data_IF_964826553340
#
_entry.id   IF_964826553340
#
_cell.length_a   1.000
_cell.length_b   1.000
_cell.length_c   1.000
_cell.angle_alpha   90.00
_cell.angle_beta   90.00
_cell.angle_gamma   90.00
#
_symmetry.space_group_name_H-M   'P 1'
#
loop_
_entity.id
_entity.type
_entity.pdbx_description
1 polymer ?
#
# COMPACT_ATOMS: atom_id res chain seq x y z
N UNK A 1 -1.54 30.01 13.58
CA UNK A 1 -0.62 29.28 14.70
C UNK A 1 -0.05 28.13 14.53
N UNK A 2 1.34 28.07 14.70
CA UNK A 2 2.17 27.11 14.30
C UNK A 2 1.92 25.74 15.68
N UNK A 3 1.26 24.78 14.94
CA UNK A 3 0.74 23.35 16.29
C UNK A 3 2.74 23.14 15.79
N UNK A 4 2.83 22.89 17.06
CA UNK A 4 4.49 22.68 17.64
C UNK A 4 3.83 21.11 18.24
N UNK A 5 4.35 20.10 17.57
CA UNK A 5 4.38 18.94 17.76
C UNK A 5 5.53 18.69 18.17
N UNK A 6 5.49 18.13 20.12
CA UNK A 6 6.35 17.53 21.00
C UNK A 6 7.17 16.55 20.35
N UNK A 7 7.99 16.63 19.65
CA UNK A 7 9.15 15.15 19.41
C UNK A 7 9.35 14.44 20.97
N UNK A 8 9.44 12.77 20.38
CA UNK A 8 10.33 12.52 21.29
C UNK A 8 11.62 12.75 21.79
N UNK A 9 12.69 12.50 22.89
CA UNK A 9 13.85 13.19 23.09
C UNK A 9 14.76 12.50 22.00
N UNK A 10 15.56 13.00 21.13
CA UNK A 10 16.44 12.60 19.93
C UNK A 10 17.26 12.26 21.26
N UNK A 11 17.48 10.31 20.61
CA UNK A 11 18.90 9.95 20.67
C UNK A 11 19.69 10.31 19.16
N UNK A 12 20.73 11.62 19.76
CA UNK A 12 21.64 11.81 18.82
C UNK A 12 22.25 10.57 18.37
N UNK A 13 21.96 9.97 17.49
CA UNK A 13 22.85 8.92 16.83
C UNK A 13 22.59 9.72 15.45
N UNK A 14 23.41 10.29 14.72
CA UNK A 14 23.60 10.66 13.70
C UNK A 14 23.56 9.35 12.80
N UNK A 15 22.84 8.63 12.04
CA UNK A 15 22.91 7.65 10.84
C UNK A 15 23.46 8.91 10.04
N UNK A 16 24.27 8.92 9.49
CA UNK A 16 24.92 9.69 8.38
C UNK A 16 23.85 9.32 7.00
N UNK A 17 23.06 10.03 6.57
CA UNK A 17 22.12 9.52 5.48
C UNK A 17 23.40 9.65 4.22
N UNK A 18 23.59 8.19 3.95
CA UNK A 18 24.63 7.42 2.86
C UNK A 18 23.75 7.81 1.84
N UNK A 19 23.79 9.18 1.22
CA UNK A 19 23.38 9.60 -0.74
C UNK A 19 24.55 8.72 -1.57
N UNK A 20 23.50 7.73 -1.84
CA UNK A 20 24.56 7.08 -2.76
C UNK A 20 24.88 7.64 -3.89
N UNK A 21 26.00 8.05 -3.96
CA UNK A 21 26.98 9.45 -4.74
C UNK A 21 26.61 8.57 -6.15
N UNK A 22 26.06 7.72 -6.58
CA UNK A 22 25.26 6.95 -7.92
C UNK A 22 23.95 7.31 -8.27
N UNK A 23 22.98 8.16 -7.40
CA UNK A 23 22.11 8.56 -7.95
C UNK A 23 22.18 9.99 -7.70
N UNK A 24 23.11 10.57 -8.07
CA UNK A 24 23.06 12.62 -8.41
C UNK A 24 23.58 12.64 -10.12
N UNK A 25 22.48 13.78 -10.50
CA UNK A 25 22.81 13.68 -11.90
C UNK A 25 22.45 12.98 -12.34
N UNK A 26 21.68 11.99 -12.48
CA UNK A 26 21.30 10.71 -13.36
C UNK A 26 20.70 11.44 -14.96
N UNK A 27 21.00 11.09 -16.14
CA UNK A 27 20.42 10.81 -16.95
C UNK A 27 19.94 9.47 -17.54
N UNK A 28 18.40 9.12 -17.39
CA UNK A 28 17.71 7.73 -17.36
C UNK A 28 17.15 7.84 -18.70
N UNK A 29 16.66 7.06 -19.43
CA UNK A 29 15.14 6.64 -20.10
C UNK A 29 14.25 6.83 -19.24
N UNK A 30 13.83 6.29 -17.88
CA UNK A 30 12.85 6.28 -17.45
C UNK A 30 13.00 6.28 -15.66
N UNK A 31 12.38 7.60 -15.27
CA UNK A 31 12.38 7.33 -13.18
C UNK A 31 10.79 7.60 -13.27
N UNK A 32 10.45 6.16 -12.66
CA UNK A 32 9.88 5.50 -11.62
C UNK A 32 9.47 6.28 -10.62
N UNK A 33 8.30 7.12 -9.76
CA UNK A 33 8.12 7.43 -8.31
C UNK A 33 7.45 6.29 -7.39
N UNK A 34 7.65 5.99 -6.76
CA UNK A 34 7.24 4.58 -5.60
C UNK A 34 7.23 3.39 -5.86
N UNK A 35 7.64 2.93 -5.04
CA UNK A 35 8.37 1.37 -4.43
C UNK A 35 7.05 0.31 -4.20
N UNK A 36 6.26 0.80 -4.55
CA UNK A 36 4.92 -0.08 -4.39
C UNK A 36 4.71 -1.06 -5.51
N UNK A 37 3.36 -2.13 -5.20
CA UNK A 37 3.58 -3.09 -6.57
C UNK A 37 3.49 -2.57 -7.79
N UNK A 38 3.20 -1.79 -8.22
CA UNK A 38 2.90 -1.02 -9.36
C UNK A 38 4.87 -0.80 -10.32
N UNK A 39 5.41 0.36 -8.94
CA UNK A 39 6.71 0.81 -8.81
C UNK A 39 7.74 -0.57 -9.31
N UNK A 40 7.22 -1.56 -8.82
CA UNK A 40 8.37 -2.46 -8.84
C UNK A 40 8.07 -3.50 -9.62
N UNK A 41 6.71 -3.93 -10.54
CA UNK A 41 6.38 -4.32 -11.56
C UNK A 41 6.86 -3.91 -12.66
N UNK A 42 6.68 -2.01 -12.91
CA UNK A 42 7.42 -1.56 -13.71
C UNK A 42 8.63 -1.88 -14.41
N UNK A 43 9.53 -1.66 -13.03
CA UNK A 43 10.80 -1.76 -12.91
C UNK A 43 11.70 -2.83 -13.25
N UNK A 44 10.91 -3.74 -13.00
CA UNK A 44 11.46 -5.47 -13.37
C UNK A 44 11.09 -5.63 -14.48
N UNK A 45 9.86 -5.04 -15.48
CA UNK A 45 9.58 -5.56 -17.10
C UNK A 45 10.20 -4.37 -17.95
N UNK A 46 10.71 -3.42 -17.22
CA UNK A 46 11.77 -2.81 -18.22
C UNK A 46 13.06 -2.98 -17.89
N UNK A 47 13.61 -2.96 -17.01
CA UNK A 47 15.24 -3.57 -16.53
C UNK A 47 14.58 -4.79 -18.37
N UNK A 48 14.04 -5.82 -18.09
CA UNK A 48 14.32 -7.23 -19.26
C UNK A 48 14.04 -5.95 -20.55
N UNK A 49 13.55 -5.08 -20.88
CA UNK A 49 13.36 -4.14 -21.59
C UNK A 49 14.99 -3.55 -22.23
N UNK A 50 15.48 -3.89 -21.31
CA UNK A 50 17.17 -2.90 -21.54
C UNK A 50 17.27 -1.56 -21.08
N UNK A 51 15.87 -0.77 -20.76
CA UNK A 51 15.82 0.58 -20.22
C UNK A 51 16.70 1.06 -19.00
N UNK A 52 17.52 1.74 -19.00
CA UNK A 52 17.64 2.81 -17.81
C UNK A 52 16.87 3.61 -16.89
N UNK A 53 16.46 2.32 -16.05
CA UNK A 53 15.71 2.37 -15.30
C UNK A 53 15.82 2.79 -13.67
N UNK A 54 15.16 3.84 -12.98
CA UNK A 54 15.66 3.57 -11.46
C UNK A 54 14.11 4.14 -10.28
N UNK A 55 13.91 3.77 -9.58
CA UNK A 55 13.25 4.49 -8.35
C UNK A 55 13.42 5.45 -7.57
N UNK A 56 12.19 6.33 -7.38
CA UNK A 56 12.31 7.06 -6.12
C UNK A 56 11.30 6.97 -5.16
N UNK A 57 12.16 6.82 -3.98
CA UNK A 57 10.35 6.27 -2.60
C UNK A 57 10.98 7.12 -1.79
N UNK A 58 10.10 7.86 -1.20
CA UNK A 58 9.77 8.94 -0.24
C UNK A 58 9.65 8.29 1.13
N UNK A 59 9.71 6.58 1.34
CA UNK A 59 9.79 6.01 2.70
C UNK A 59 11.32 4.93 2.41
N UNK A 60 11.89 4.56 3.58
CA UNK A 60 12.50 3.85 4.06
C UNK A 60 12.88 2.51 3.40
N UNK A 61 11.70 1.73 2.92
CA UNK A 61 11.02 0.89 2.23
C UNK A 61 10.51 0.65 1.10
N UNK A 62 10.20 -0.86 0.84
CA UNK A 62 9.85 -1.63 -0.48
C UNK A 62 7.92 -1.83 0.09
N UNK A 63 7.41 -1.71 -0.59
CA UNK A 63 5.90 -1.89 -0.74
C UNK A 63 4.76 -0.70 -0.41
N UNK A 64 5.04 0.62 -0.42
CA UNK A 64 4.50 1.78 -0.42
C UNK A 64 3.40 1.64 0.28
N UNK A 65 1.74 1.44 0.29
CA UNK A 65 0.73 1.57 1.25
C UNK A 65 1.26 0.73 2.72
N UNK A 66 1.64 -0.68 2.35
CA UNK A 66 2.11 -1.56 2.92
C UNK A 66 3.21 -1.35 4.00
N UNK A 67 4.16 -0.61 3.77
CA UNK A 67 5.22 -0.15 4.08
C UNK A 67 4.79 1.02 5.32
N UNK A 68 3.98 1.83 4.63
CA UNK A 68 3.72 3.08 5.73
C UNK A 68 1.95 2.43 6.35
N UNK A 69 1.23 1.74 6.47
CA UNK A 69 -0.41 1.63 6.70
C UNK A 69 0.58 0.46 7.97
N UNK A 70 0.75 0.75 9.08
CA UNK A 70 0.98 -0.33 10.35
C UNK A 70 0.13 -0.21 10.95
N UNK A 71 -1.29 0.30 11.24
CA UNK A 71 -2.34 0.37 12.12
C UNK A 71 -2.69 -0.96 12.25
N UNK A 72 -3.47 -1.36 13.33
CA UNK A 72 -3.86 -2.63 14.02
C UNK A 72 -4.77 -2.88 12.88
N UNK A 73 -4.92 -5.01 12.76
CA UNK A 73 -5.78 -5.39 12.06
C UNK A 73 -5.44 -4.86 10.09
N UNK A 74 -4.18 -4.18 10.00
CA UNK A 74 -4.07 -4.01 8.35
C UNK A 74 -3.97 -5.13 7.47
N UNK A 75 -5.16 -5.32 6.70
CA UNK A 75 -5.08 -6.33 5.41
C UNK A 75 -5.88 -6.17 4.55
N UNK A 76 -5.12 -6.88 3.33
CA UNK A 76 -6.06 -6.77 1.97
C UNK A 76 -7.53 -7.48 2.49
N UNK A 77 -8.44 -6.63 1.38
CA UNK A 77 -9.43 -6.94 1.12
C UNK A 77 -10.10 -8.26 -0.17
N UNK A 78 -8.90 -8.47 -0.72
CA UNK A 78 -9.11 -9.17 -2.01
C UNK A 78 -7.93 -9.98 -1.54
N UNK A 79 -8.27 -11.18 -1.97
CA UNK A 79 -7.83 -12.80 -1.55
C UNK A 79 -6.55 -13.18 -2.57
N UNK A 80 -5.99 -14.18 -2.49
CA UNK A 80 -5.21 -15.12 -3.09
C UNK A 80 -5.58 -15.84 -3.91
N UNK A 81 -5.23 -15.47 -5.09
CA UNK A 81 -3.52 -15.13 -5.47
C UNK A 81 -3.65 -13.99 -6.34
N UNK A 82 -4.96 -12.97 -6.47
CA UNK A 82 -5.56 -11.55 -7.10
C UNK A 82 -4.22 -10.62 -6.62
N UNK A 83 -4.30 -10.62 -5.36
CA UNK A 83 -3.15 -10.07 -4.91
C UNK A 83 -1.61 -10.02 -4.23
N UNK A 84 -1.15 -10.04 -6.18
CA UNK A 84 0.19 -10.31 -5.97
C UNK A 84 0.34 -9.93 -7.33
N UNK A 85 2.05 -9.90 -7.38
CA UNK A 85 2.39 -9.78 -8.85
C UNK A 85 2.74 -11.29 -9.56
N UNK A 86 2.20 -11.03 -10.96
CA UNK A 86 2.32 -11.75 -11.85
C UNK A 86 3.79 -12.29 -12.54
N UNK A 87 4.80 -12.08 -11.72
CA UNK A 87 5.81 -12.25 -12.31
C UNK A 87 6.28 -13.85 -11.54
N UNK A 88 6.85 -14.83 -12.38
CA UNK A 88 6.80 -16.40 -11.95
C UNK A 88 7.67 -16.61 -11.63
N UNK A 89 8.85 -16.06 -11.56
CA UNK A 89 9.70 -15.91 -10.22
C UNK A 89 9.57 -16.25 -8.86
N UNK A 90 8.56 -14.79 -8.66
CA UNK A 90 7.78 -14.75 -7.68
C UNK A 90 6.73 -15.36 -6.95
N UNK A 91 5.74 -15.87 -7.95
CA UNK A 91 4.81 -16.18 -7.35
C UNK A 91 4.63 -17.97 -7.80
N UNK A 92 5.78 -18.38 -8.35
CA UNK A 92 5.86 -20.00 -8.07
C UNK A 92 6.38 -20.52 -6.92
N UNK A 93 7.11 -19.69 -6.12
CA UNK A 93 8.49 -19.94 -4.82
C UNK A 93 7.59 -18.97 -3.69
N UNK A 94 6.62 -18.02 -3.77
CA UNK A 94 6.38 -17.56 -2.24
C UNK A 94 4.93 -18.44 -2.03
N UNK A 95 4.52 -18.52 -1.07
CA UNK A 95 3.56 -19.35 -0.49
C UNK A 95 3.18 -18.30 0.97
N UNK A 96 1.46 -18.46 0.53
CA UNK A 96 0.88 -17.45 1.49
C UNK A 96 0.31 -17.75 2.60
N UNK A 97 0.33 -17.45 3.93
CA UNK A 97 -0.07 -17.88 4.90
C UNK A 97 -1.73 -17.53 5.37
N UNK A 98 -2.58 -16.95 4.91
CA UNK A 98 -3.98 -16.53 4.78
C UNK A 98 -4.59 -16.13 3.51
N UNK A 99 -5.70 -16.38 2.96
CA UNK A 99 -6.04 -16.16 2.12
C UNK A 99 -6.24 -14.75 2.14
N UNK A 100 -6.18 -13.69 3.33
CA UNK A 100 -6.24 -12.00 2.99
C UNK A 100 -5.51 -12.11 4.21
N UNK A 101 -4.38 -11.90 3.15
CA UNK A 101 -2.81 -11.61 4.44
C UNK A 101 -2.56 -10.14 4.85
N UNK A 102 -2.59 -10.28 5.98
CA UNK A 102 -1.90 -8.96 7.08
C UNK A 102 -0.71 -7.98 6.62
N UNK A 103 -0.98 -7.14 6.72
CA UNK A 103 0.25 -6.08 6.43
C UNK A 103 1.75 -6.54 6.94
N UNK A 104 1.71 -7.41 7.77
CA UNK A 104 3.36 -7.88 7.84
C UNK A 104 3.86 -9.15 7.45
N UNK A 105 2.60 -9.50 6.51
CA UNK A 105 2.46 -10.62 5.57
C UNK A 105 3.12 -10.06 4.48
N UNK A 106 2.64 -9.01 4.02
CA UNK A 106 3.20 -8.24 2.74
C UNK A 106 4.25 -7.72 2.59
N UNK A 107 4.55 -7.39 3.93
CA UNK A 107 5.93 -6.65 3.78
C UNK A 107 7.35 -7.59 3.61
N UNK A 108 6.37 -9.05 4.25
CA UNK A 108 7.86 -9.97 3.80
C UNK A 108 7.93 -10.24 2.68
N UNK A 109 6.72 -10.10 2.24
CA UNK A 109 6.78 -10.64 0.33
C UNK A 109 7.38 -9.66 -0.27
N UNK A 110 7.60 -8.32 0.14
CA UNK A 110 8.36 -7.70 -0.64
C UNK A 110 9.71 -7.83 -0.36
N UNK A 111 9.85 -8.38 0.77
CA UNK A 111 11.70 -8.36 1.25
C UNK A 111 12.06 -9.88 0.12
N UNK A 112 10.53 -10.93 0.25
CA UNK A 112 11.32 -12.31 -0.98
C UNK A 112 11.11 -11.45 -2.14
N UNK A 113 10.34 -10.38 -2.55
CA UNK A 113 10.66 -9.61 -4.11
C UNK A 113 12.04 -9.37 -4.48
N UNK A 114 12.39 -8.62 -3.50
CA UNK A 114 13.94 -8.08 -3.40
C UNK A 114 14.87 -9.08 -3.42
N UNK A 115 14.63 -9.94 -2.45
CA UNK A 115 15.76 -11.25 -2.78
C UNK A 115 15.85 -11.80 -4.24
N UNK A 116 14.55 -12.08 -4.64
CA UNK A 116 14.57 -12.49 -6.25
C UNK A 116 15.19 -11.76 -7.47
N UNK A 117 14.67 -10.45 -7.27
CA UNK A 117 14.29 -9.31 -8.20
C UNK A 117 15.36 -8.33 -8.07
N UNK A 118 16.12 -7.83 -6.78
CA UNK A 118 17.29 -7.67 -6.88
C UNK A 118 17.21 -5.97 -6.70
N UNK A 119 15.82 -5.54 -5.74
CA UNK A 119 15.04 -4.16 -6.43
C UNK A 119 15.52 -3.14 -5.97
N UNK A 120 16.27 -3.44 -4.42
CA UNK A 120 16.78 -2.39 -4.24
C UNK A 120 17.82 -1.21 -4.52
N UNK A 121 18.59 -2.39 -5.75
CA UNK A 121 19.52 -1.69 -6.33
C UNK A 121 19.29 -0.69 -6.82
N UNK A 122 18.05 -0.72 -7.56
CA UNK A 122 17.69 0.36 -8.50
C UNK A 122 16.98 1.42 -7.84
N UNK A 123 16.50 1.19 -6.51
CA UNK A 123 15.69 2.36 -5.68
C UNK A 123 17.00 3.06 -4.76
N UNK A 124 16.09 4.66 -5.19
CA UNK A 124 16.71 5.40 -4.21
C UNK A 124 15.60 5.56 -2.84
N UNK A 125 15.80 5.23 -1.58
CA UNK A 125 14.95 5.78 -0.62
C UNK A 125 15.27 6.88 0.15
N UNK A 126 14.06 7.23 0.47
CA UNK A 126 13.73 8.62 1.94
C UNK A 126 14.04 9.97 0.57
N UNK A 127 13.48 9.37 -0.73
CA UNK A 127 13.85 10.09 -1.62
C UNK A 127 12.35 10.69 -1.90
N UNK A 128 11.86 11.77 -1.98
CA UNK A 128 10.83 12.46 -2.12
C UNK A 128 10.71 13.20 -3.56
N UNK A 129 10.12 13.20 -4.46
CA UNK A 129 10.27 14.02 -5.56
C UNK A 129 9.15 15.38 -5.74
N UNK A 130 9.82 16.86 -5.11
CA UNK A 130 9.14 17.15 -4.76
C UNK A 130 8.69 18.73 -6.11
N UNK A 131 8.85 17.91 -7.43
CA UNK A 131 8.92 19.05 -8.47
C UNK A 131 8.78 18.19 -9.76
N UNK A 132 8.32 18.31 -10.94
CA UNK A 132 8.92 17.37 -11.91
C UNK A 132 8.30 18.50 -13.28
N UNK A 133 9.42 18.95 -14.03
CA UNK A 133 9.00 20.06 -15.15
C UNK A 133 9.54 19.04 -16.89
N UNK A 134 8.67 19.23 -17.73
CA UNK A 134 9.03 18.87 -19.04
C UNK A 134 9.66 19.81 -19.69
N UNK A 135 11.36 19.67 -20.00
CA UNK A 135 11.88 20.31 -20.48
C UNK A 135 11.75 20.31 -22.35
N UNK A 136 10.77 21.16 -22.98
CA UNK A 136 10.59 20.73 -24.52
C UNK A 136 12.18 20.76 -25.04
N UNK A 137 12.83 21.57 -24.85
CA UNK A 137 14.04 22.06 -25.65
C UNK A 137 14.51 20.90 -26.00
N UNK A 138 15.00 19.90 -24.29
CA UNK A 138 15.28 18.62 -24.59
C UNK A 138 15.07 17.35 -24.78
N UNK A 139 13.60 17.41 -24.47
CA UNK A 139 12.63 16.29 -24.72
C UNK A 139 12.72 15.63 -23.22
N UNK A 140 13.03 16.25 -22.28
CA UNK A 140 13.44 15.31 -20.73
C UNK A 140 12.32 15.98 -20.04
N UNK A 141 12.11 15.16 -19.18
CA UNK A 141 11.76 15.23 -17.34
C UNK A 141 12.83 16.10 -16.86
N UNK A 142 12.93 17.37 -15.84
CA UNK A 142 13.55 17.61 -14.97
C UNK A 142 12.84 16.97 -13.65
N UNK A 143 13.42 16.65 -12.61
CA UNK A 143 12.75 16.21 -11.53
C UNK A 143 14.07 16.02 -10.48
N UNK A 144 12.92 17.08 -9.40
CA UNK A 144 13.85 17.84 -8.42
C UNK A 144 12.93 16.86 -7.08
N UNK A 145 13.77 16.40 -6.32
CA UNK A 145 14.02 15.92 -5.03
C UNK A 145 13.90 16.46 -3.58
N UNK A 146 13.27 16.35 -2.43
CA UNK A 146 13.36 16.93 -1.34
C UNK A 146 14.96 17.16 -1.00
N UNK A 147 15.92 16.21 -1.60
CA UNK A 147 17.61 16.71 -0.88
C UNK A 147 18.35 17.24 -1.80
N UNK A 148 17.41 17.90 -2.87
CA UNK A 148 17.86 19.04 -3.86
C UNK A 148 18.80 18.24 -5.04
N UNK A 149 18.18 16.82 -5.19
CA UNK A 149 18.81 16.26 -6.34
C UNK A 149 17.93 16.51 -7.42
N UNK A 150 18.72 16.63 -8.56
CA UNK A 150 18.20 17.06 -9.63
C UNK A 150 18.42 15.81 -11.17
N UNK A 151 17.42 15.29 -11.43
CA UNK A 151 17.48 14.10 -12.71
C UNK A 151 16.99 14.05 -13.83
N UNK A 152 17.08 13.90 -14.86
CA UNK A 152 16.76 13.95 -15.95
C UNK A 152 15.86 12.56 -16.21
N UNK A 153 15.14 12.69 -17.44
CA UNK A 153 14.73 11.13 -17.82
C UNK A 153 13.82 11.34 -18.58
N UNK A 154 14.25 10.69 -19.99
CA UNK A 154 12.69 10.67 -20.83
C UNK A 154 11.58 10.25 -20.97
N UNK A 155 11.25 9.54 -19.90
CA UNK A 155 9.86 9.15 -19.29
C UNK A 155 9.83 9.26 -17.74
N UNK A 156 8.75 9.69 -17.06
CA UNK A 156 8.58 9.78 -15.80
C UNK A 156 7.11 9.35 -15.67
N UNK A 157 7.22 8.00 -14.44
CA UNK A 157 5.87 7.10 -14.54
C UNK A 157 5.82 7.48 -12.88
N UNK A 158 4.45 8.34 -12.54
CA UNK A 158 4.38 8.37 -11.33
C UNK A 158 3.18 7.20 -10.82
N UNK A 159 3.97 6.56 -10.14
CA UNK A 159 3.31 5.35 -9.35
C UNK A 159 3.09 5.22 -7.77
N UNK A 160 2.87 6.71 -7.61
CA UNK A 160 2.55 7.51 -6.39
C UNK A 160 1.35 6.75 -5.50
N UNK A 161 0.63 6.15 -5.96
CA UNK A 161 -0.91 5.63 -5.24
C UNK A 161 -1.90 6.66 -4.89
N UNK A 162 -2.88 6.58 -4.70
CA UNK A 162 -4.58 7.12 -4.30
C UNK A 162 -4.22 7.58 -3.22
N UNK A 163 -3.57 7.36 -2.11
CA UNK A 163 -3.39 7.78 -0.51
C UNK A 163 -2.14 8.04 -0.08
N UNK A 164 -1.52 8.85 -0.94
CA UNK A 164 0.51 9.09 -0.56
C UNK A 164 0.21 10.47 0.00
N UNK A 165 -0.60 11.08 0.07
CA UNK A 165 -1.23 12.54 0.65
C UNK A 165 -2.17 12.21 1.89
N UNK A 166 -1.56 12.26 3.28
CA UNK A 166 -2.55 12.39 4.57
C UNK A 166 -3.52 13.55 4.46
N UNK A 167 -5.01 13.18 4.65
CA UNK A 167 -5.87 14.59 5.29
C UNK A 167 -6.30 14.53 6.42
N UNK A 168 -5.88 15.60 7.30
CA UNK A 168 -7.11 15.32 8.35
C UNK A 168 -8.13 16.19 8.15
N UNK A 169 -8.92 15.99 8.68
CA UNK A 169 -10.20 17.21 8.97
C UNK A 169 -10.27 18.13 10.17
N UNK A 170 -10.88 19.20 9.46
CA UNK A 170 -10.24 20.56 10.34
C UNK A 170 -12.09 20.00 11.09
N UNK A 171 -11.28 19.50 12.25
CA UNK A 171 -12.23 19.67 13.21
C UNK A 171 -12.14 20.27 14.71
N UNK A 172 -13.09 21.32 15.01
CA UNK A 172 -13.24 22.17 15.95
C UNK A 172 -12.75 22.15 17.33
N UNK A 173 -11.67 22.35 17.33
CA UNK A 173 -11.57 22.02 19.21
C UNK A 173 -9.98 21.18 19.20
N UNK A 174 -9.74 19.94 18.21
CA UNK A 174 -9.47 18.75 17.91
C UNK A 174 -7.94 19.48 18.96
N UNK A 175 -6.99 20.72 18.96
CA UNK A 175 -5.75 20.65 19.53
C UNK A 175 -6.44 20.93 21.32
N UNK A 176 -7.64 21.07 21.61
CA UNK A 176 -7.91 20.94 23.12
C UNK A 176 -7.88 19.71 23.93
N UNK A 177 -7.81 18.47 23.29
CA UNK A 177 -8.15 16.94 23.26
C UNK A 177 -6.55 16.50 23.86
N UNK A 178 -6.97 16.05 25.38
CA UNK A 178 -5.64 16.01 25.74
C UNK A 178 -5.01 14.36 25.86
N UNK A 179 -5.75 13.61 24.94
CA UNK A 179 -5.34 12.18 24.53
C UNK A 179 -4.37 11.90 23.74
N UNK A 180 -4.16 10.91 23.28
CA UNK A 180 -3.25 10.66 22.07
C UNK A 180 -4.23 10.92 20.94
N UNK A 181 -3.67 11.15 20.20
CA UNK A 181 -4.17 10.81 18.46
C UNK A 181 -3.51 10.26 17.36
N UNK A 182 -4.02 9.74 16.74
CA UNK A 182 -3.19 8.66 15.70
C UNK A 182 -4.40 8.80 14.41
N UNK A 183 -3.02 8.69 13.54
CA UNK A 183 -3.88 8.63 11.70
C UNK A 183 -3.57 7.05 11.39
N UNK A 184 -4.29 6.81 10.45
CA UNK A 184 -4.16 5.23 10.36
C UNK A 184 -2.97 5.29 8.73
N UNK A 185 -2.80 6.55 8.35
CA UNK A 185 -1.59 6.48 7.57
C UNK A 185 -0.17 7.01 7.99
N UNK A 186 0.05 7.05 9.32
CA UNK A 186 1.06 7.70 10.04
C UNK A 186 0.87 7.30 11.60
N UNK A 187 0.81 5.37 11.61
CA UNK A 187 0.60 4.77 12.76
C UNK A 187 2.09 4.52 13.00
N UNK A 188 2.65 4.78 14.43
CA UNK A 188 3.63 4.50 15.21
C UNK A 188 3.73 2.98 14.72
N UNK A 189 5.41 2.76 14.74
CA UNK A 189 6.58 1.19 14.38
C UNK A 189 6.20 0.44 15.62
N UNK A 190 5.94 1.29 16.64
CA UNK A 190 5.32 0.45 17.90
C UNK A 190 3.83 -0.15 18.09
N UNK A 191 3.94 -0.76 18.85
CA UNK A 191 2.43 -1.27 19.18
C UNK A 191 1.69 -0.05 20.24
N UNK A 192 0.63 -0.09 19.98
CA UNK A 192 -0.36 1.14 20.74
C UNK A 192 -0.60 0.36 21.78
N UNK A 193 -0.87 0.51 23.08
CA UNK A 193 -1.03 -0.15 24.08
C UNK A 193 -2.60 0.07 24.87
N UNK A 194 -4.04 0.10 24.54
CA UNK A 194 -5.15 0.03 24.21
C UNK A 194 -5.68 -0.35 25.53
N UNK A 195 -5.22 -1.15 26.47
CA UNK A 195 -5.58 -2.25 27.48
C UNK A 195 -6.13 -1.04 28.89
N UNK A 196 -7.10 -1.41 29.10
CA UNK A 196 -7.63 -0.20 30.45
C UNK A 196 -8.14 1.02 29.70
N UNK A 197 -8.03 1.55 28.50
CA UNK A 197 -7.92 2.90 28.25
C UNK A 197 -9.76 3.18 27.07
N UNK A 198 -9.64 3.91 27.47
CA UNK A 198 -11.12 4.94 26.94
C UNK A 198 -10.81 5.11 25.33
N UNK A 199 -11.18 4.23 24.14
CA UNK A 199 -10.39 4.88 22.78
C UNK A 199 -11.46 5.73 22.28
N UNK A 200 -12.00 5.97 20.58
CA UNK A 200 -12.60 6.62 20.06
C UNK A 200 -11.59 6.35 18.35
N UNK A 201 -12.88 6.12 17.45
CA UNK A 201 -12.47 5.82 16.14
C UNK A 201 -13.44 6.88 15.50
N UNK A 202 -12.56 7.29 14.51
CA UNK A 202 -13.38 8.44 13.69
C UNK A 202 -13.33 7.86 12.20
N UNK A 203 -14.52 7.70 11.61
CA UNK A 203 -14.88 6.68 10.02
C UNK A 203 -14.85 5.25 10.59
N UNK A 204 -15.39 4.63 9.51
CA UNK A 204 -15.94 3.07 9.35
C UNK A 204 -15.59 3.11 8.02
N UNK A 205 -14.49 3.60 7.19
CA UNK A 205 -13.93 2.72 5.75
C UNK A 205 -13.07 1.73 6.23
N UNK A 206 -12.24 1.37 5.28
CA UNK A 206 -11.38 -0.16 5.55
C UNK A 206 -10.81 -0.28 6.80
N UNK A 207 -9.91 0.96 6.39
CA UNK A 207 -9.00 1.41 8.27
C UNK A 207 -9.72 1.15 8.90
N UNK A 208 -10.57 1.90 9.47
CA UNK A 208 -11.66 2.09 10.64
C UNK A 208 -12.51 0.72 11.13
N UNK A 209 -12.52 0.31 9.87
CA UNK A 209 -13.33 -1.00 10.61
C UNK A 209 -12.07 -2.47 11.17
N UNK A 210 -11.19 -1.99 10.11
CA UNK A 210 -10.03 -3.28 10.77
C UNK A 210 -9.63 -2.72 12.25
N UNK A 211 -9.29 -1.45 12.42
CA UNK A 211 -8.60 -0.54 13.65
C UNK A 211 -10.09 -1.15 14.62
N UNK A 212 -11.22 -0.97 14.61
CA UNK A 212 -12.20 -1.03 15.74
C UNK A 212 -12.35 -2.39 16.18
N UNK A 213 -12.08 -3.57 14.61
CA UNK A 213 -12.51 -4.87 15.20
C UNK A 213 -10.64 -5.49 15.83
N UNK A 214 -9.82 -5.01 15.89
CA UNK A 214 -8.66 -4.86 17.11
C UNK A 214 -8.99 -4.29 18.21
N UNK A 215 -9.16 -3.13 17.81
CA UNK A 215 -9.17 -2.33 19.71
C UNK A 215 -10.36 -2.68 20.10
N UNK A 216 -11.57 -3.27 19.99
CA UNK A 216 -12.53 -3.39 20.33
C UNK A 216 -12.61 -4.75 21.11
N UNK A 217 -11.56 -5.31 21.15
CA UNK A 217 -11.33 -6.70 21.42
C UNK A 217 -10.49 -6.14 22.89
N UNK A 218 -9.79 -5.14 23.00
CA UNK A 218 -8.62 -5.07 23.94
C UNK A 218 -8.94 -3.53 24.69
N UNK A 219 -9.22 -2.70 23.93
CA UNK A 219 -10.00 -1.38 24.78
C UNK A 219 -11.10 -1.59 25.89
N UNK A 220 -10.66 -0.85 26.70
CA UNK A 220 -11.61 -0.48 28.32
C UNK A 220 -12.92 -0.01 27.34
N UNK A 221 -12.95 0.58 26.56
CA UNK A 221 -14.37 1.06 26.01
C UNK A 221 -14.19 1.46 24.29
N UNK A 222 -14.21 1.08 23.47
CA UNK A 222 -14.61 1.67 22.37
C UNK A 222 -15.69 2.42 21.62
N UNK A 223 -15.76 4.11 21.24
CA UNK A 223 -16.45 4.65 20.90
C UNK A 223 -16.00 4.96 18.84
N UNK A 224 -17.26 4.63 18.52
CA UNK A 224 -17.22 5.02 16.74
C UNK A 224 -17.74 6.23 16.01
N UNK A 225 -17.17 6.87 15.55
CA UNK A 225 -17.71 7.76 15.38
C UNK A 225 -17.93 7.89 13.47
N UNK A 226 -19.28 7.49 12.95
CA UNK A 226 -19.81 7.29 11.50
C UNK A 226 -20.25 8.57 11.01
N UNK A 227 -20.49 9.13 10.11
CA UNK A 227 -20.78 9.93 9.22
C UNK A 227 -21.49 9.30 8.33
N UNK A 228 -21.19 8.24 7.58
CA UNK A 228 -21.91 7.29 6.55
C UNK A 228 -21.76 6.14 6.87
N UNK A 229 -22.65 5.12 6.36
CA UNK A 229 -22.18 3.54 7.31
C UNK A 229 -21.71 3.28 5.47
N UNK A 230 -20.72 2.38 6.47
CA UNK A 230 -20.36 1.29 5.16
C UNK A 230 -20.65 0.09 5.36
N UNK A 231 -21.36 -0.63 4.48
CA UNK A 231 -21.49 -2.41 4.44
C UNK A 231 -20.24 -2.77 4.60
N UNK A 232 -20.55 -4.21 5.41
CA UNK A 232 -19.08 -4.99 5.32
C UNK A 232 -19.86 -6.12 5.41
N UNK A 233 -19.32 -6.96 4.60
CA UNK A 233 -19.37 -8.35 5.19
C UNK A 233 -18.44 -9.27 5.42
N UNK A 234 -18.61 -10.01 5.69
CA UNK A 234 -18.16 -11.03 6.92
C UNK A 234 -17.04 -11.63 5.62
N UNK A 235 -15.07 -11.58 6.07
CA UNK A 235 -14.31 -12.09 5.02
C UNK A 235 -14.02 -13.56 4.58
N UNK A 236 -14.57 -14.65 5.96
CA UNK A 236 -14.70 -15.40 5.73
C UNK A 236 -12.99 -15.98 5.41
N UNK A 237 -12.31 -15.29 6.36
CA UNK A 237 -10.76 -15.39 6.49
C UNK A 237 -10.26 -17.12 6.53
N UNK A 238 -9.24 -17.08 6.38
CA UNK A 238 -8.91 -18.45 6.64
C UNK A 238 -7.35 -18.67 6.40
N UNK A 239 -6.65 -19.86 7.35
CA UNK A 239 -5.25 -20.05 6.67
C UNK A 239 -5.24 -21.02 5.46
N UNK A 240 -3.96 -20.64 4.60
CA UNK A 240 -3.81 -21.11 3.48
C UNK A 240 -2.89 -22.18 3.69
N UNK A 241 -2.72 -23.73 3.38
CA UNK A 241 -1.67 -24.72 3.46
C UNK A 241 -0.80 -24.20 1.85
N UNK A 242 0.35 -24.85 2.66
CA UNK A 242 1.17 -25.00 1.01
C UNK A 242 0.60 -25.82 0.18
N UNK A 243 0.29 -27.21 0.41
CA UNK A 243 -0.02 -27.84 -0.39
C UNK A 243 -1.18 -27.30 -1.33
N UNK A 244 -2.44 -26.76 -1.02
CA UNK A 244 -3.35 -26.37 -1.35
C UNK A 244 -2.68 -25.63 -2.31
N UNK A 245 -1.88 -24.33 -2.08
CA UNK A 245 -1.31 -23.40 -2.84
C UNK A 245 -0.87 -24.11 -3.97
N UNK A 246 0.26 -25.00 -3.46
CA UNK A 246 0.98 -25.58 -4.72
C UNK A 246 0.27 -26.50 -5.64
N UNK A 247 -1.04 -26.65 -5.58
CA UNK A 247 -2.01 -27.69 -6.26
C UNK A 247 -2.74 -26.42 -7.47
N UNK A 248 -2.86 -25.19 -6.51
CA UNK A 248 -3.33 -23.96 -7.03
C UNK A 248 -2.78 -23.11 -8.37
N UNK A 249 -1.26 -23.09 -8.09
CA UNK A 249 -0.43 -22.27 -8.64
C UNK A 249 -0.28 -22.50 -10.44
N UNK A 250 -0.75 -23.88 -10.75
CA UNK A 250 -0.64 -24.31 -12.14
C UNK A 250 -1.76 -23.14 -12.69
N UNK A 251 -3.16 -22.64 -12.02
CA UNK A 251 -3.88 -22.05 -12.32
C UNK A 251 -3.83 -20.52 -12.37
N UNK A 252 -2.66 -20.08 -11.87
CA UNK A 252 -2.22 -18.43 -11.91
C UNK A 252 -2.18 -18.06 -12.74
N UNK A 253 -1.78 -18.22 -14.02
CA UNK A 253 -1.54 -18.13 -15.03
C UNK A 253 -2.91 -17.28 -15.69
N UNK A 254 -4.02 -18.52 -15.01
CA UNK A 254 -5.41 -17.85 -16.07
C UNK A 254 -6.04 -16.57 -15.18
N UNK A 255 -5.84 -17.20 -13.54
CA UNK A 255 -6.08 -15.73 -12.69
C UNK A 255 -5.67 -14.50 -13.78
N UNK A 256 -4.39 -14.48 -13.57
CA UNK A 256 -3.78 -13.27 -13.82
C UNK A 256 -4.04 -12.64 -15.33
N UNK A 257 -4.34 -13.35 -16.22
CA UNK A 257 -5.14 -12.89 -17.38
C UNK A 257 -6.57 -12.53 -17.18
N UNK A 258 -7.28 -13.52 -16.75
CA UNK A 258 -8.68 -12.47 -16.04
C UNK A 258 -8.78 -11.26 -15.18
N UNK A 259 -7.48 -11.27 -14.01
CA UNK A 259 -7.84 -9.99 -13.61
C UNK A 259 -7.06 -8.97 -14.73
N UNK A 260 -6.15 -9.12 -15.73
CA UNK A 260 -5.78 -8.09 -16.37
C UNK A 260 -7.08 -7.68 -17.64
N UNK A 261 -7.94 -8.23 -17.96
CA UNK A 261 -8.68 -8.25 -19.04
C UNK A 261 -9.84 -7.55 -17.57
N UNK A 262 -10.34 -7.75 -16.64
CA UNK A 262 -11.25 -7.14 -15.82
C UNK A 262 -10.85 -5.56 -15.86
N UNK A 263 -11.96 -4.69 -15.59
CA UNK A 263 -11.61 -2.91 -15.41
C UNK A 263 -11.08 -3.09 -14.41
N UNK A 264 -11.34 -3.26 -13.10
CA UNK A 264 -10.94 -3.43 -11.70
C UNK A 264 -9.79 -4.03 -11.25
N UNK A 265 -9.62 -4.95 -11.70
CA UNK A 265 -8.11 -5.89 -11.79
C UNK A 265 -8.64 -7.08 -10.67
N UNK A 266 -10.15 -7.29 -11.18
CA UNK A 266 -10.64 -8.81 -10.20
C UNK A 266 -10.82 -9.68 -11.14
N UNK A 267 -10.91 -11.22 -10.44
CA UNK A 267 -11.47 -12.03 -11.46
C UNK A 267 -12.80 -12.55 -11.25
N UNK A 268 -13.48 -11.86 -10.37
CA UNK A 268 -15.42 -12.54 -11.35
C UNK A 268 -15.72 -11.79 -12.16
N UNK A 269 -17.16 -11.89 -12.99
CA UNK A 269 -17.52 -11.18 -13.64
C UNK A 269 -18.84 -10.39 -13.42
N UNK A 270 -19.27 -9.30 -14.00
CA UNK A 270 -20.74 -8.91 -13.96
C UNK A 270 -21.58 -9.66 -14.34
N UNK A 271 -22.81 -9.70 -13.39
CA UNK A 271 -24.45 -10.04 -14.38
C UNK A 271 -24.20 -9.24 -15.56
N UNK A 272 -24.95 -9.80 -16.79
CA UNK A 272 -24.94 -8.73 -17.53
C UNK A 272 -26.28 -8.21 -17.91
N UNK A 273 -26.59 -7.18 -16.35
CA UNK A 273 -28.05 -6.75 -16.05
C UNK A 273 -27.91 -5.95 -14.48
N UNK A 274 -28.28 -5.21 -14.64
CA UNK A 274 -28.23 -3.77 -13.17
C UNK A 274 -29.08 -4.79 -12.19
N UNK A 275 -28.40 -4.27 -11.06
CA UNK A 275 -28.99 -5.15 -9.89
C UNK A 275 -30.56 -4.55 -9.67
N UNK A 276 -31.06 -3.65 -10.20
CA UNK A 276 -32.69 -3.12 -10.23
C UNK A 276 -33.36 -3.85 -11.01
N UNK A 277 -33.00 -4.41 -12.05
CA UNK A 277 -34.26 -5.68 -12.79
C UNK A 277 -33.95 -6.71 -12.54
N UNK A 278 -33.36 -6.86 -11.19
CA UNK A 278 -33.65 -8.55 -10.26
C UNK A 278 -34.69 -8.12 -9.27
N UNK A 279 -36.11 -8.76 -9.27
CA UNK A 279 -36.68 -8.32 -7.90
C UNK A 279 -35.92 -8.42 -6.63
N UNK A 280 -36.69 -8.33 -5.20
CA UNK A 280 -35.78 -8.59 -4.13
C UNK A 280 -35.63 -10.23 -3.48
N UNK A 281 -36.28 -10.95 -4.20
CA UNK A 281 -35.72 -12.31 -4.13
C UNK A 281 -34.81 -12.93 -4.59
N UNK A 282 -34.71 -12.50 -6.00
CA UNK A 282 -33.95 -12.75 -6.33
C UNK A 282 -32.18 -12.35 -6.24
N UNK A 283 -32.38 -10.88 -5.83
CA UNK A 283 -31.50 -10.37 -4.89
C UNK A 283 -30.76 -10.59 -3.92
N UNK A 284 -31.74 -11.53 -3.06
CA UNK A 284 -31.77 -11.66 -1.95
C UNK A 284 -30.94 -13.64 -2.04
N UNK A 285 -31.53 -14.30 -2.94
CA UNK A 285 -30.60 -15.73 -3.39
C UNK A 285 -28.89 -15.12 -4.35
N UNK A 286 -29.13 -14.51 -4.78
CA UNK A 286 -27.54 -13.60 -5.19
C UNK A 286 -26.79 -13.70 -4.26
N UNK A 287 -27.10 -12.80 -3.00
CA UNK A 287 -25.88 -12.34 -1.64
C UNK A 287 -26.05 -13.58 -1.07
N UNK A 288 -27.26 -14.73 -0.54
CA UNK A 288 -26.85 -15.48 0.23
C UNK A 288 -26.29 -16.70 -0.38
N UNK A 289 -25.30 -16.61 -1.90
CA UNK A 289 -24.74 -17.31 -2.51
C UNK A 289 -23.27 -16.79 -2.68
N UNK A 290 -23.19 -15.29 -1.88
CA UNK A 290 -22.03 -15.13 -1.94
C UNK A 290 -21.47 -15.31 -0.73
#
# INVERSE_FOLDING_TARGET
MTITTTSPPTSNSKEEEHIDPYMNNLDLDILIVGAGFSGIYLLYNLRKKGYKVKVFEGSNGLGGTWQINRYPGARVDSDQPVYQLSIPQIWKEWTWKEKFPGGEEIRQYFDFCDKILDIKKDVAFNTKVIGANFKKTEGKWMIKTNDGRITKAKYFLPCIGFAAKRYIPDFPGIETFKGKIYHSSEWPKFEVDVSEKRCAVIGTGSSGVQIIQEWGKRAKSLVVFQRTPNLCLPMSSRNLTAEEQNIQKHEYPNYFLRREAHFGGFVFGFLPRDTFDDTEEEREKIFEAI
#
